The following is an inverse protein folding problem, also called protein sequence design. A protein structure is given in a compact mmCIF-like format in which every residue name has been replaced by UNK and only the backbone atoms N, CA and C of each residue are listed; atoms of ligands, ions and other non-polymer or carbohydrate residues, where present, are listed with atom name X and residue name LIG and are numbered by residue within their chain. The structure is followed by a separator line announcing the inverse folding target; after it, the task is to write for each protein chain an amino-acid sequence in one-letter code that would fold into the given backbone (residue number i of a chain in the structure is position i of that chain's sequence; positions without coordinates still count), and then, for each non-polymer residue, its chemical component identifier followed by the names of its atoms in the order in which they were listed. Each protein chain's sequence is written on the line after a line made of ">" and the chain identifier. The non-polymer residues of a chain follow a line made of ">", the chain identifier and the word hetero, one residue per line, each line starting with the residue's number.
data_IF_176106150093
#
_entry.id   IF_176106150093
#
_cell.length_a   1.000
_cell.length_b   1.000
_cell.length_c   1.000
_cell.angle_alpha   90.00
_cell.angle_beta   90.00
_cell.angle_gamma   90.00
#
_symmetry.space_group_name_H-M   'P 1'
#
loop_
_entity.id
_entity.type
_entity.pdbx_description
1 polymer ?
#
# COMPACT_ATOMS: atom_id res chain seq x y z
N UNK A 1 18.08 13.31 23.38
CA UNK A 1 17.41 14.46 24.29
C UNK A 1 17.42 15.70 23.08
N UNK A 2 16.22 16.30 23.08
CA UNK A 2 16.41 17.74 22.05
C UNK A 2 16.15 19.36 23.19
N UNK A 3 17.06 19.52 24.04
CA UNK A 3 16.28 20.70 25.24
C UNK A 3 15.88 22.12 24.85
N UNK A 4 16.21 22.26 23.07
CA UNK A 4 16.32 23.67 22.87
C UNK A 4 15.09 22.90 21.56
N UNK A 5 14.42 21.99 21.50
CA UNK A 5 12.98 21.73 20.84
C UNK A 5 12.21 21.87 22.25
N UNK A 6 12.18 21.10 23.20
CA UNK A 6 11.48 21.09 24.59
C UNK A 6 11.59 22.56 24.89
N UNK A 7 11.97 23.45 25.20
CA UNK A 7 12.04 24.82 25.52
C UNK A 7 10.86 25.28 25.26
N UNK A 8 11.22 25.33 23.59
CA UNK A 8 10.35 26.05 22.67
C UNK A 8 8.84 25.33 22.53
N UNK A 9 8.68 23.88 23.06
CA UNK A 9 7.36 23.50 23.65
C UNK A 9 6.58 24.03 24.47
N UNK A 10 7.82 24.09 25.83
CA UNK A 10 7.19 24.16 27.01
C UNK A 10 6.72 25.30 27.13
N UNK A 11 6.59 26.39 25.68
CA UNK A 11 5.92 27.53 26.27
C UNK A 11 4.21 27.55 26.16
N UNK A 12 4.15 26.44 25.22
CA UNK A 12 3.18 25.91 24.99
C UNK A 12 2.18 24.76 25.41
N UNK A 13 2.35 24.56 26.80
CA UNK A 13 2.11 23.35 27.29
C UNK A 13 0.92 23.53 27.63
N UNK A 14 -0.03 24.46 28.08
CA UNK A 14 -1.36 24.81 28.27
C UNK A 14 -2.21 24.55 27.25
N UNK A 15 -2.14 24.52 26.03
CA UNK A 15 -2.44 24.25 24.90
C UNK A 15 -2.10 22.87 24.05
N UNK A 16 -1.41 21.94 24.60
CA UNK A 16 -1.20 20.67 24.38
C UNK A 16 -2.67 19.65 25.08
N UNK A 17 -3.62 19.36 24.57
CA UNK A 17 -4.53 18.51 24.79
C UNK A 17 -4.60 17.10 24.79
N UNK A 18 -3.45 16.67 24.87
CA UNK A 18 -3.16 15.25 25.11
C UNK A 18 -3.09 14.54 26.28
N UNK A 19 -3.94 14.15 26.36
CA UNK A 19 -3.65 13.15 27.85
C UNK A 19 -2.46 11.95 28.25
N UNK A 20 -1.47 11.82 27.18
CA UNK A 20 -0.46 11.37 26.90
C UNK A 20 0.66 11.75 27.16
N UNK A 21 1.28 12.30 28.52
CA UNK A 21 2.64 13.22 28.70
C UNK A 21 2.52 14.32 28.08
N UNK A 22 3.39 15.25 28.49
CA UNK A 22 3.62 16.85 27.92
C UNK A 22 4.46 16.24 26.67
N UNK A 23 4.01 16.75 25.21
CA UNK A 23 5.46 16.22 24.60
C UNK A 23 4.59 14.39 23.65
N UNK A 24 3.78 13.92 24.55
CA UNK A 24 2.96 12.47 23.21
C UNK A 24 2.19 13.52 22.26
N UNK A 25 2.17 12.16 21.23
CA UNK A 25 1.04 11.84 20.72
C UNK A 25 -0.25 11.68 20.76
N UNK A 26 -1.45 12.92 20.61
CA UNK A 26 -2.61 12.65 20.22
C UNK A 26 -3.31 11.27 20.33
N UNK A 27 -2.65 10.54 19.17
CA UNK A 27 -3.27 9.11 18.87
C UNK A 27 -2.04 9.04 18.10
N UNK A 28 -1.03 7.87 19.03
CA UNK A 28 0.41 7.60 18.73
C UNK A 28 0.31 6.15 18.05
N UNK A 29 0.70 5.89 17.31
CA UNK A 29 0.66 4.25 16.42
C UNK A 29 1.95 3.29 16.91
N UNK A 30 1.90 2.25 16.77
CA UNK A 30 2.53 1.62 17.20
C UNK A 30 4.07 1.45 16.18
N UNK A 31 4.29 1.81 16.74
CA UNK A 31 6.09 2.12 15.65
C UNK A 31 6.51 1.38 14.96
N UNK A 32 6.06 -0.34 15.42
CA UNK A 32 6.54 -1.27 14.21
C UNK A 32 5.87 -1.06 12.90
N UNK A 33 5.26 -0.32 12.87
CA UNK A 33 4.17 -0.33 11.22
C UNK A 33 5.05 1.00 10.73
N UNK A 34 5.83 1.63 10.78
CA UNK A 34 6.93 2.42 10.63
C UNK A 34 8.70 1.93 10.22
N UNK A 35 8.51 1.34 10.91
CA UNK A 35 9.86 0.45 10.74
C UNK A 35 10.12 -0.52 9.43
N UNK A 36 11.44 -0.68 9.09
CA UNK A 36 11.53 -1.82 8.18
C UNK A 36 10.42 -2.31 7.03
N UNK A 37 10.16 -3.67 6.33
CA UNK A 37 9.85 -3.96 5.52
C UNK A 37 8.40 -3.59 5.63
N UNK A 38 7.23 -2.56 4.83
CA UNK A 38 5.82 -2.82 4.84
C UNK A 38 5.31 -1.74 3.60
N UNK A 39 4.36 -1.96 3.40
CA UNK A 39 3.92 -1.11 1.70
C UNK A 39 2.83 0.02 2.28
N UNK A 40 2.79 1.02 1.21
CA UNK A 40 2.23 2.06 2.11
C UNK A 40 1.19 2.75 1.03
N UNK A 41 -0.06 2.90 1.40
CA UNK A 41 -1.23 3.47 0.51
C UNK A 41 -1.87 4.54 0.54
N UNK A 42 -1.96 5.62 -0.44
CA UNK A 42 -2.78 6.72 -0.15
C UNK A 42 -4.41 6.09 0.54
N UNK A 43 -4.83 6.83 0.73
CA UNK A 43 -6.24 6.34 1.27
C UNK A 43 -7.08 7.06 0.42
N UNK A 44 -7.01 7.86 -0.64
CA UNK A 44 -7.63 8.62 -1.39
C UNK A 44 -6.59 8.92 -2.55
N UNK A 45 -6.83 7.66 -3.79
CA UNK A 45 -6.29 7.32 -4.87
C UNK A 45 -7.12 8.00 -6.03
N UNK A 46 -6.36 8.63 -7.03
CA UNK A 46 -6.80 8.91 -8.47
C UNK A 46 -6.70 8.23 -9.39
N UNK A 47 -7.84 7.69 -10.10
CA UNK A 47 -7.97 6.66 -11.02
C UNK A 47 -7.86 5.35 -10.58
N UNK A 48 -6.79 5.39 -9.83
CA UNK A 48 -6.81 4.04 -9.69
C UNK A 48 -5.73 3.59 -7.94
N UNK A 49 -6.29 2.59 -6.98
CA UNK A 49 -5.63 2.48 -6.34
C UNK A 49 -3.77 2.65 -6.51
N UNK A 50 -3.09 2.83 -5.27
CA UNK A 50 -1.76 2.68 -5.52
C UNK A 50 -1.30 2.48 -4.35
N UNK A 51 -0.33 1.74 -4.17
CA UNK A 51 0.53 0.78 -3.03
C UNK A 51 1.90 0.46 -3.42
N UNK A 52 2.91 1.14 -2.84
CA UNK A 52 4.16 1.54 -2.96
C UNK A 52 4.93 0.81 -1.51
N UNK A 53 5.82 -0.20 -2.20
CA UNK A 53 6.38 -1.09 -1.22
C UNK A 53 7.71 -0.24 -0.61
N UNK A 54 8.40 -0.34 0.60
CA UNK A 54 9.28 0.47 1.14
C UNK A 54 10.17 -0.11 2.42
N UNK A 55 11.36 -0.46 2.13
CA UNK A 55 12.04 -1.51 3.00
C UNK A 55 12.65 -0.58 3.69
N UNK A 56 12.45 0.63 4.33
CA UNK A 56 13.52 1.56 5.07
C UNK A 56 12.49 1.99 6.19
N UNK A 57 13.08 2.94 7.27
CA UNK A 57 12.36 3.46 8.34
C UNK A 57 11.64 4.48 8.09
N UNK A 58 10.33 4.98 7.69
CA UNK A 58 9.53 5.89 7.50
C UNK A 58 8.30 6.21 7.84
N UNK A 59 8.08 7.41 8.84
CA UNK A 59 6.87 7.97 9.04
C UNK A 59 5.97 8.51 8.27
N UNK A 60 4.36 7.88 8.35
CA UNK A 60 3.66 8.26 7.42
C UNK A 60 2.35 9.29 8.29
N UNK A 61 1.89 10.14 7.72
CA UNK A 61 0.60 10.83 8.27
C UNK A 61 -0.58 9.91 8.31
N UNK A 62 -2.03 10.25 8.87
CA UNK A 62 -2.91 9.39 8.72
C UNK A 62 -3.72 9.18 7.62
N UNK A 63 -3.18 10.15 6.55
CA UNK A 63 -3.79 9.92 4.96
C UNK A 63 -3.08 8.57 4.33
N UNK A 64 -2.72 8.23 5.10
CA UNK A 64 -1.79 7.06 4.23
C UNK A 64 -2.22 5.30 5.04
N UNK A 65 -1.98 4.14 4.51
CA UNK A 65 -2.00 3.23 5.22
C UNK A 65 -0.50 2.60 5.27
N UNK A 66 -0.06 1.87 6.30
CA UNK A 66 0.82 0.93 6.33
C UNK A 66 0.33 -0.01 6.64
N UNK A 67 0.74 -1.58 5.79
CA UNK A 67 0.67 -2.65 5.94
C UNK A 67 1.91 -3.02 6.19
N UNK A 68 1.86 -4.23 7.25
CA UNK A 68 2.65 -5.10 7.28
C UNK A 68 2.05 -6.34 7.29
N UNK A 69 2.81 -7.44 7.11
CA UNK A 69 2.38 -8.59 6.93
C UNK A 69 3.43 -9.65 7.13
N UNK A 70 3.45 -11.43 7.81
CA UNK A 70 4.50 -12.46 7.07
C UNK A 70 4.01 -13.47 6.44
N UNK A 71 2.80 -13.24 6.11
CA UNK A 71 1.85 -14.62 5.18
C UNK A 71 2.20 -14.33 3.88
N UNK A 72 2.84 -13.04 3.85
CA UNK A 72 2.89 -13.22 2.17
C UNK A 72 4.22 -12.71 2.52
N UNK A 73 5.06 -12.65 0.84
CA UNK A 73 6.25 -11.55 0.74
C UNK A 73 6.14 -10.26 0.35
N UNK A 74 6.45 -9.42 0.72
CA UNK A 74 5.41 -8.04 1.01
C UNK A 74 5.65 -7.41 -0.60
N UNK A 75 7.07 -8.05 -1.42
CA UNK A 75 6.83 -7.58 -3.13
C UNK A 75 5.89 -8.28 -3.50
N UNK A 76 5.62 -9.55 -3.52
CA UNK A 76 4.31 -9.93 -3.99
C UNK A 76 3.48 -9.41 -3.76
N UNK A 77 2.91 -9.60 -2.58
CA UNK A 77 1.95 -8.59 -1.97
C UNK A 77 1.63 -6.75 -2.65
N UNK A 78 2.47 -6.00 -3.33
CA UNK A 78 2.95 -5.07 -3.56
C UNK A 78 2.46 -5.34 -4.98
N UNK A 79 2.78 -6.10 -5.24
CA UNK A 79 1.97 -6.66 -7.21
C UNK A 79 0.67 -6.96 -7.20
N UNK A 80 0.12 -7.93 -6.49
CA UNK A 80 -1.40 -8.48 -6.26
C UNK A 80 -2.02 -6.57 -5.68
N UNK A 81 -2.05 -6.17 -4.48
CA UNK A 81 -2.86 -5.21 -4.36
C UNK A 81 -2.54 -4.10 -5.99
N UNK A 82 -1.44 -3.73 -6.55
CA UNK A 82 -2.02 -2.63 -7.82
C UNK A 82 -2.65 -3.51 -9.00
N UNK A 83 -2.81 -4.37 -8.91
CA UNK A 83 -3.22 -5.48 -9.95
C UNK A 83 -4.57 -4.89 -10.31
N UNK A 84 -5.26 -5.05 -11.44
CA UNK A 84 -6.10 -4.63 -11.97
C UNK A 84 -7.48 -5.32 -11.51
N UNK A 85 -7.48 -6.23 -10.78
CA UNK A 85 -8.19 -7.39 -10.38
C UNK A 85 -8.66 -6.63 -8.89
N UNK A 86 -7.70 -6.44 -8.22
CA UNK A 86 -7.39 -5.52 -6.77
C UNK A 86 -8.18 -4.11 -7.31
N UNK A 87 -7.67 -3.27 -7.71
CA UNK A 87 -8.84 -2.15 -8.06
C UNK A 87 -9.77 -2.46 -8.43
N UNK A 88 -10.64 -3.19 -9.64
CA UNK A 88 -12.06 -3.52 -9.54
C UNK A 88 -12.56 -4.07 -8.40
N UNK A 89 -12.10 -5.08 -7.55
CA UNK A 89 -12.41 -5.64 -5.95
C UNK A 89 -13.03 -4.20 -5.46
N UNK A 90 -11.69 -2.99 -5.06
CA UNK A 90 -12.12 -1.95 -4.31
C UNK A 90 -13.27 -0.89 -5.24
N UNK A 91 -13.13 -0.64 -5.95
CA UNK A 91 -14.15 -0.20 -7.12
C UNK A 91 -15.51 -0.67 -6.47
N UNK A 92 -15.73 -1.57 -6.02
CA UNK A 92 -16.85 -2.68 -6.53
C UNK A 92 -17.42 -2.97 -4.57
N UNK A 93 -16.45 -3.09 -3.56
CA UNK A 93 -16.28 -3.05 -2.08
C UNK A 93 -16.06 -1.98 -1.36
N UNK A 94 -15.20 -0.65 -2.34
CA UNK A 94 -14.50 0.42 -1.14
C UNK A 94 -15.80 1.60 -1.21
N UNK A 95 -15.55 2.42 -1.17
CA UNK A 95 -15.89 3.75 -1.40
C UNK A 95 -15.69 4.37 -2.94
N UNK A 96 -16.36 4.87 -3.53
CA UNK A 96 -16.29 5.80 -5.05
C UNK A 96 -16.35 7.36 -4.55
N UNK A 97 -15.33 8.16 -4.77
CA UNK A 97 -15.73 9.95 -4.72
C UNK A 97 -15.32 10.23 -6.09
N UNK A 98 -16.49 10.19 -7.18
CA UNK A 98 -16.69 10.97 -8.27
C UNK A 98 -15.69 9.22 -8.58
N UNK A 99 -14.41 9.65 -9.81
CA UNK A 99 -13.32 8.45 -10.11
C UNK A 99 -12.34 8.06 -9.04
N UNK A 100 -12.39 8.80 -7.68
CA UNK A 100 -11.56 9.08 -6.99
C UNK A 100 -11.68 7.05 -6.20
N UNK A 101 -10.66 6.35 -5.67
CA UNK A 101 -10.77 5.23 -4.89
C UNK A 101 -10.78 6.03 -3.31
N UNK A 102 -11.98 5.49 -2.17
CA UNK A 102 -11.38 5.31 -1.03
C UNK A 102 -10.77 4.38 -0.29
N UNK A 103 -9.83 4.18 -0.38
CA UNK A 103 -8.78 2.90 0.35
C UNK A 103 -9.45 2.90 1.75
N UNK A 104 -10.25 1.78 2.24
CA UNK A 104 -10.69 1.94 3.60
C UNK A 104 -10.16 0.67 4.02
N UNK A 105 -9.84 0.82 4.91
CA UNK A 105 -9.61 -0.72 5.92
C UNK A 105 -10.28 -2.04 5.64
N UNK A 106 -11.45 -2.44 5.73
CA UNK A 106 -12.60 -3.76 5.91
C UNK A 106 -12.54 -4.13 4.43
N UNK A 107 -12.43 -3.05 2.76
CA UNK A 107 -12.50 -3.54 1.84
C UNK A 107 -11.00 -4.10 1.60
N UNK A 108 -10.20 -3.25 2.21
CA UNK A 108 -8.48 -3.88 1.64
C UNK A 108 -8.11 -4.88 2.58
N UNK A 109 -9.05 -5.15 3.63
CA UNK A 109 -8.84 -6.54 4.36
C UNK A 109 -9.98 -7.71 4.17
N UNK A 110 -10.56 -7.50 3.10
CA UNK A 110 -11.60 -8.30 2.69
C UNK A 110 -10.85 -9.02 1.61
N UNK A 111 -10.20 -8.61 0.96
CA UNK A 111 -9.53 -8.64 -0.65
C UNK A 111 -9.14 -10.72 -0.43
N UNK A 112 -9.44 -11.44 -1.08
CA UNK A 112 -9.60 -12.90 -0.80
C UNK A 112 -8.19 -13.23 -1.53
N UNK A 113 -7.02 -13.11 -0.50
CA UNK A 113 -5.57 -13.01 -1.21
C UNK A 113 -5.13 -15.38 -1.08
N UNK A 114 -4.89 -15.26 -2.00
CA UNK A 114 -5.17 -17.00 -1.85
C UNK A 114 -3.72 -17.21 -1.05
N UNK A 115 -3.50 -18.09 -0.39
CA UNK A 115 -2.81 -19.02 0.47
C UNK A 115 -1.60 -20.27 -0.97
N UNK A 116 -0.25 -19.62 -0.86
CA UNK A 116 -0.18 -20.04 -1.92
C UNK A 116 1.95 -19.91 -2.01
N UNK A 117 2.49 -20.89 -1.97
CA UNK A 117 3.90 -21.48 -1.91
C UNK A 117 4.85 -20.04 -2.22
N UNK A 118 6.28 -20.06 -1.88
CA UNK A 118 6.85 -18.99 -2.52
C UNK A 118 7.26 -19.12 -3.90
N UNK A 119 7.52 -20.23 -4.02
CA UNK A 119 7.72 -20.74 -5.71
C UNK A 119 6.44 -19.85 -6.86
N UNK A 120 5.19 -19.72 -6.22
CA UNK A 120 4.30 -19.65 -7.14
C UNK A 120 4.50 -18.07 -6.74
N UNK A 121 4.61 -16.94 -5.92
CA UNK A 121 5.17 -16.09 -5.27
C UNK A 121 5.95 -14.95 -6.77
N UNK A 122 7.13 -15.97 -6.68
CA UNK A 122 8.50 -15.51 -7.31
C UNK A 122 8.37 -14.46 -8.57
N UNK A 123 7.12 -14.98 -9.73
CA UNK A 123 7.59 -14.33 -10.47
C UNK A 123 6.44 -12.89 -10.76
N UNK A 124 5.82 -12.93 -9.59
CA UNK A 124 5.28 -11.72 -9.23
C UNK A 124 6.75 -10.93 -8.68
N UNK A 125 6.91 -11.35 -7.87
CA UNK A 125 8.19 -10.70 -7.14
C UNK A 125 9.42 -10.10 -8.04
N UNK A 126 9.99 -11.32 -8.58
CA UNK A 126 10.64 -10.48 -9.91
C UNK A 126 10.26 -9.51 -10.84
N UNK A 127 9.31 -9.52 -11.04
CA UNK A 127 8.54 -8.41 -11.61
C UNK A 127 8.37 -6.87 -10.91
N UNK A 128 8.54 -6.78 -9.87
CA UNK A 128 8.03 -5.66 -8.91
C UNK A 128 9.39 -5.28 -8.59
N UNK A 129 10.86 -6.12 -8.51
CA UNK A 129 12.14 -5.89 -8.51
C UNK A 129 12.38 -5.11 -9.37
N UNK A 130 12.22 -5.70 -10.36
CA UNK A 130 12.28 -5.07 -12.11
C UNK A 130 11.92 -3.09 -12.10
N UNK A 131 10.48 -3.41 -11.46
CA UNK A 131 9.77 -2.05 -11.95
C UNK A 131 10.43 -1.24 -10.54
N UNK A 132 10.89 -1.64 -9.36
CA UNK A 132 11.64 -0.84 -8.54
C UNK A 132 13.05 -0.49 -8.93
N UNK A 133 13.63 -1.45 -9.53
CA UNK A 133 14.97 -0.98 -10.16
C UNK A 133 14.62 0.11 -11.11
N UNK A 134 13.92 0.04 -11.94
CA UNK A 134 13.66 1.01 -13.17
C UNK A 134 13.23 2.42 -12.89
N UNK A 135 11.96 1.98 -11.65
CA UNK A 135 11.93 3.81 -11.02
C UNK A 135 13.02 4.22 -10.03
N UNK A 136 14.26 3.28 -9.54
CA UNK A 136 15.20 4.05 -8.72
C UNK A 136 15.83 4.58 -9.90
N UNK A 137 16.21 4.18 -10.79
CA UNK A 137 16.95 4.69 -12.10
C UNK A 137 16.65 5.88 -12.82
N UNK A 138 15.28 5.87 -12.92
CA UNK A 138 14.38 7.01 -13.61
C UNK A 138 13.00 6.86 -12.87
N UNK A 139 12.33 7.80 -11.93
CA UNK A 139 11.32 8.23 -11.59
C UNK A 139 9.90 7.88 -12.45
N UNK A 140 10.34 8.56 -13.70
CA UNK A 140 9.54 8.82 -14.64
C UNK A 140 9.39 7.41 -16.05
N UNK A 141 10.28 6.40 -15.26
CA UNK A 141 10.19 5.19 -16.49
C UNK A 141 9.07 4.37 -16.95
N UNK A 142 9.28 3.90 -17.77
CA UNK A 142 7.53 3.53 -18.70
C UNK A 142 7.69 1.70 -18.01
N UNK A 143 6.45 1.57 -16.76
CA UNK A 143 6.83 -0.12 -16.96
C UNK A 143 5.66 -0.10 -16.98
N UNK A 144 4.46 0.25 -17.85
CA UNK A 144 3.14 -0.50 -18.57
C UNK A 144 3.55 -2.18 -18.77
N UNK A 145 4.06 -2.41 -19.55
CA UNK A 145 4.85 -3.84 -19.86
C UNK A 145 5.02 -4.66 -18.59
N UNK A 146 5.37 -4.43 -17.48
CA UNK A 146 5.66 -5.10 -16.30
C UNK A 146 4.22 -5.22 -15.24
N UNK A 147 3.75 -4.18 -15.19
CA UNK A 147 2.47 -3.88 -14.94
C UNK A 147 1.43 -4.68 -15.82
N UNK A 148 0.90 -4.63 -17.03
CA UNK A 148 0.54 -5.83 -17.63
C UNK A 148 1.22 -6.96 -17.47
N UNK A 149 2.25 -7.17 -17.41
CA UNK A 149 2.73 -8.80 -17.12
C UNK A 149 2.15 -9.57 -15.82
N UNK A 150 1.90 -9.01 -15.08
CA UNK A 150 1.79 -8.66 -13.47
C UNK A 150 -0.20 -9.01 -13.16
N UNK A 151 -0.66 -8.30 -14.16
CA UNK A 151 -2.12 -8.65 -13.90
C UNK A 151 -2.26 -9.83 -14.82
N UNK A 152 -1.55 -10.30 -15.49
CA UNK A 152 -1.62 -11.57 -16.08
C UNK A 152 -1.23 -12.30 -15.32
N UNK A 153 -0.37 -13.06 -14.60
CA UNK A 153 0.02 -13.67 -13.38
C UNK A 153 -1.27 -13.36 -12.35
N UNK A 154 -1.42 -12.43 -12.05
CA UNK A 154 -2.46 -12.20 -10.87
C UNK A 154 -3.93 -12.97 -11.63
N UNK A 155 -4.47 -12.60 -12.88
CA UNK A 155 -5.39 -13.81 -13.43
C UNK A 155 -5.64 -14.93 -13.24
N UNK A 156 -4.23 -15.32 -13.70
CA UNK A 156 -3.90 -16.88 -13.60
C UNK A 156 -3.97 -17.64 -12.16
N UNK A 157 -3.10 -16.62 -11.72
CA UNK A 157 -3.47 -17.01 -9.96
C UNK A 157 -5.15 -17.10 -9.44
N UNK A 158 -5.62 -16.63 -9.99
CA UNK A 158 -6.94 -16.58 -9.59
C UNK A 158 -7.49 -17.27 -10.12
N UNK A 159 -7.61 -17.84 -10.95
CA UNK A 159 -8.30 -18.30 -12.15
C UNK A 159 -9.26 -18.48 -13.14
N UNK A 160 -9.31 -16.63 -13.43
CA UNK A 160 -9.98 -15.82 -14.08
C UNK A 160 -10.20 -16.25 -15.56
N UNK A 161 -11.30 -17.08 -16.08
CA UNK A 161 -11.64 -16.75 -17.82
C UNK A 161 -11.19 -15.41 -18.30
N UNK A 162 -11.13 -15.74 -19.49
CA UNK A 162 -11.25 -14.74 -20.52
C UNK A 162 -12.80 -13.93 -20.51
N UNK A 163 -13.40 -14.10 -20.16
CA UNK A 163 -15.19 -13.23 -20.05
C UNK A 163 -14.62 -12.79 -18.56
N UNK A 164 -14.16 -13.19 -17.69
CA UNK A 164 -13.89 -12.68 -16.30
C UNK A 164 -12.84 -11.26 -16.31
N UNK A 165 -11.96 -11.58 -17.24
CA UNK A 165 -10.69 -11.00 -17.34
C UNK A 165 -11.45 -9.67 -18.34
N UNK A 166 -11.92 -9.49 -19.13
CA UNK A 166 -12.73 -8.36 -20.05
C UNK A 166 -13.71 -7.60 -18.99
N UNK A 167 -14.40 -8.53 -17.73
CA UNK A 167 -15.30 -7.91 -17.21
C UNK A 167 -14.22 -6.97 -16.09
N UNK A 168 -13.09 -7.65 -15.69
CA UNK A 168 -12.23 -6.78 -14.70
C UNK A 168 -11.28 -5.35 -15.36
N UNK A 169 -11.25 -5.99 -16.78
CA UNK A 169 -10.59 -4.69 -17.68
C UNK A 169 -11.22 -3.68 -18.04
N UNK A 170 -12.98 -4.21 -18.28
CA UNK A 170 -14.00 -3.14 -18.72
C UNK A 170 -14.35 -2.66 -20.00
N UNK A 171 -13.52 -3.80 -20.51
CA UNK A 171 -13.88 -4.25 -22.14
C UNK A 171 -14.95 -5.40 -22.73
#
# INVERSE_FOLDING_TARGET
>A
DYPHIKAHLDQFIDIFTSDNKPYGLHRSRKEKFFQGEKIISLRKCVERPCFSYSDFDCYVTQTFFSIKTTRWNMKFLTGVLNSKLVAFWLRHKGKMQGSNYQVDKEPLQGIPLPLIDLSLQQPIIDLVDAILTKKKQSPQADILDLENTIDYHVYNLYGLSDNEIKIVEGV
#
